data_IF_151907401334
#
_entry.id   IF_151907401334
#
_cell.length_a   1.000
_cell.length_b   1.000
_cell.length_c   1.000
_cell.angle_alpha   90.00
_cell.angle_beta   90.00
_cell.angle_gamma   90.00
#
_symmetry.space_group_name_H-M   'P 1'
#
loop_
_entity.id
_entity.type
_entity.pdbx_description
1 polymer ?
#
# COMPACT_ATOMS: atom_id res chain seq x y z
N UNK A 1 26.39 -6.80 40.35
CA UNK A 1 26.26 -6.61 39.17
C UNK A 1 26.79 -6.45 38.08
N UNK A 2 27.54 -6.52 37.26
CA UNK A 2 28.15 -6.08 35.74
C UNK A 2 27.95 -4.82 35.11
N UNK A 3 28.73 -3.66 35.52
CA UNK A 3 28.22 -2.71 34.46
C UNK A 3 27.52 -2.91 33.39
N UNK A 4 27.53 -3.46 32.60
CA UNK A 4 27.17 -3.89 31.14
C UNK A 4 26.03 -4.49 31.52
N UNK A 5 25.62 -5.15 32.49
CA UNK A 5 23.99 -5.73 32.67
C UNK A 5 23.27 -4.42 33.23
N UNK A 6 23.62 -3.52 33.80
CA UNK A 6 22.90 -2.52 34.06
C UNK A 6 22.80 -1.61 32.88
N UNK A 7 23.87 -1.51 31.88
CA UNK A 7 23.68 -0.72 30.70
C UNK A 7 22.49 -1.99 29.76
N UNK A 8 22.64 -2.77 29.47
CA UNK A 8 21.94 -3.44 28.53
C UNK A 8 20.00 -3.78 29.57
N UNK A 9 19.55 -3.38 30.63
CA UNK A 9 18.58 -3.18 31.51
C UNK A 9 18.17 -1.97 30.65
N UNK A 10 18.76 -0.74 30.77
CA UNK A 10 18.97 0.69 30.67
C UNK A 10 18.66 0.63 29.11
N UNK A 11 18.64 0.22 28.26
CA UNK A 11 18.97 -0.08 26.75
C UNK A 11 17.22 -0.48 26.43
N UNK A 12 16.64 -1.42 27.12
CA UNK A 12 15.94 -2.31 27.38
C UNK A 12 14.95 -1.37 27.85
N UNK A 13 14.69 -0.86 29.07
CA UNK A 13 13.64 0.29 29.62
C UNK A 13 13.27 1.39 28.69
N UNK A 14 14.71 1.92 27.93
CA UNK A 14 14.55 3.19 26.32
C UNK A 14 14.41 2.56 25.53
N UNK A 15 13.70 1.12 25.33
CA UNK A 15 13.37 0.57 24.33
C UNK A 15 14.30 0.41 22.82
N UNK A 16 15.53 0.53 23.32
CA UNK A 16 16.55 0.07 22.43
C UNK A 16 16.98 -1.10 22.04
N UNK A 17 15.98 -1.58 21.24
CA UNK A 17 16.08 -3.20 21.52
C UNK A 17 17.38 -3.14 20.27
N UNK A 18 17.36 -2.98 19.28
CA UNK A 18 18.38 -3.25 18.20
C UNK A 18 19.49 -2.66 18.57
N UNK A 19 19.99 -1.64 19.34
CA UNK A 19 20.87 -1.51 19.65
C UNK A 19 21.36 -2.12 20.86
N UNK A 20 20.70 -2.55 21.98
CA UNK A 20 21.09 -4.19 23.12
C UNK A 20 21.20 -4.98 22.05
N UNK A 21 20.52 -5.89 21.12
CA UNK A 21 21.11 -6.71 20.42
C UNK A 21 22.23 -6.66 19.72
N UNK A 22 22.74 -5.91 19.09
CA UNK A 22 24.33 -5.90 18.62
C UNK A 22 25.29 -5.20 19.54
N UNK A 23 24.64 -5.29 20.86
CA UNK A 23 25.73 -4.38 21.85
C UNK A 23 26.30 -6.21 22.11
N UNK A 24 24.99 -6.82 22.64
CA UNK A 24 25.67 -7.95 22.83
C UNK A 24 26.66 -8.76 21.86
N UNK A 25 25.95 -8.73 20.58
CA UNK A 25 26.56 -9.50 19.65
C UNK A 25 28.31 -8.95 19.70
N UNK A 26 28.29 -7.38 19.58
CA UNK A 26 29.85 -7.08 19.36
C UNK A 26 30.85 -7.54 21.23
N UNK A 27 30.28 -8.15 21.85
CA UNK A 27 30.60 -8.57 23.48
C UNK A 27 31.29 -9.96 22.88
N UNK A 28 30.23 -11.02 21.90
CA UNK A 28 30.65 -12.22 21.90
C UNK A 28 31.69 -12.54 20.90
N UNK A 29 31.42 -11.70 19.73
CA UNK A 29 32.09 -11.36 18.28
C UNK A 29 33.64 -11.17 18.54
N UNK A 30 34.55 -11.81 18.50
CA UNK A 30 36.10 -11.41 18.00
C UNK A 30 36.05 -10.69 17.18
N UNK A 31 35.02 -10.46 16.13
CA UNK A 31 36.08 -10.01 15.20
C UNK A 31 35.82 -8.17 15.42
N UNK A 32 34.41 -8.02 16.28
CA UNK A 32 34.36 -6.43 16.53
C UNK A 32 35.53 -5.88 17.15
N UNK A 33 36.77 -6.62 18.42
CA UNK A 33 37.72 -6.21 19.29
C UNK A 33 39.04 -5.29 17.76
N UNK A 34 38.95 -5.68 16.80
CA UNK A 34 39.47 -4.87 16.11
C UNK A 34 38.94 -3.20 15.38
N UNK A 35 37.96 -3.05 16.15
CA UNK A 35 37.27 -1.58 15.36
C UNK A 35 37.39 -1.11 16.47
N UNK A 36 37.13 0.36 16.08
CA UNK A 36 37.32 1.99 16.82
C UNK A 36 36.13 1.73 17.68
N UNK A 37 35.99 2.48 18.76
CA UNK A 37 34.80 2.96 19.58
C UNK A 37 33.70 3.41 18.42
N UNK A 38 34.42 4.59 17.57
CA UNK A 38 33.34 5.22 16.71
C UNK A 38 32.94 4.48 15.61
N UNK A 39 33.67 3.21 15.47
CA UNK A 39 33.13 2.39 14.42
C UNK A 39 32.18 1.08 15.11
N UNK A 40 32.09 0.99 16.11
CA UNK A 40 31.45 0.06 17.29
C UNK A 40 29.58 1.16 17.44
N UNK A 41 30.30 2.19 17.72
CA UNK A 41 29.00 3.04 18.12
C UNK A 41 28.01 2.84 16.80
N UNK A 42 28.99 3.66 15.87
CA UNK A 42 27.95 3.67 14.42
C UNK A 42 27.01 2.57 14.44
N UNK A 43 27.82 1.42 14.48
CA UNK A 43 27.22 -0.39 14.43
C UNK A 43 25.78 -0.60 15.00
N UNK A 44 25.93 0.20 16.53
CA UNK A 44 25.02 0.10 17.32
C UNK A 44 23.61 0.89 17.15
N UNK A 45 23.86 2.27 16.44
CA UNK A 45 23.11 3.02 16.06
C UNK A 45 22.19 2.80 14.66
N UNK A 46 22.90 2.04 13.60
CA UNK A 46 22.58 1.68 12.70
C UNK A 46 21.65 0.70 12.51
N UNK A 47 21.96 -0.56 13.85
CA UNK A 47 20.90 -1.87 14.14
C UNK A 47 19.38 -1.06 15.17
N UNK A 48 19.94 0.05 15.35
CA UNK A 48 18.38 0.40 15.94
C UNK A 48 17.86 1.33 14.95
N UNK A 49 18.32 1.86 14.28
CA UNK A 49 17.86 2.58 13.20
C UNK A 49 16.90 1.34 12.23
N UNK A 50 17.60 0.52 11.98
CA UNK A 50 17.36 -0.51 11.23
C UNK A 50 16.05 -1.05 11.88
N UNK A 51 16.28 -1.52 13.38
CA UNK A 51 14.97 -2.24 14.05
C UNK A 51 14.00 -1.43 14.11
N UNK A 52 13.92 -0.36 14.45
CA UNK A 52 12.76 0.55 14.13
C UNK A 52 12.22 1.08 13.04
N UNK A 53 12.98 0.73 11.96
CA UNK A 53 12.21 0.93 10.15
C UNK A 53 11.77 -0.48 10.48
N UNK A 54 12.14 -1.42 10.40
CA UNK A 54 11.78 -2.87 10.65
C UNK A 54 10.20 -3.00 11.08
N UNK A 55 9.84 -2.76 12.49
CA UNK A 55 9.40 -2.78 13.29
C UNK A 55 8.02 -1.59 12.61
N UNK A 56 8.27 -0.75 12.32
CA UNK A 56 7.08 0.28 11.49
C UNK A 56 6.58 -0.31 10.48
N UNK A 57 7.69 -1.00 9.48
CA UNK A 57 7.52 -1.40 8.13
C UNK A 57 5.72 -2.38 8.40
N UNK A 58 6.57 -3.74 9.18
CA UNK A 58 5.87 -4.81 9.95
C UNK A 58 4.30 -4.47 10.36
N UNK A 59 4.28 -3.24 11.49
CA UNK A 59 3.34 -2.14 11.74
C UNK A 59 1.87 -1.82 10.85
N UNK A 60 3.28 -1.17 9.42
CA UNK A 60 2.33 -0.62 8.59
C UNK A 60 1.23 -1.55 7.87
N UNK A 61 2.10 -2.69 7.24
CA UNK A 61 2.03 -4.08 6.67
C UNK A 61 1.01 -4.35 7.65
N UNK A 62 0.64 -4.74 8.57
CA UNK A 62 -0.27 -5.74 9.22
C UNK A 62 -1.83 -4.83 9.19
N UNK A 63 -1.83 -3.30 9.12
CA UNK A 63 -2.11 -2.37 9.43
C UNK A 63 -3.43 -2.11 7.58
N UNK A 64 -2.55 -2.45 6.74
CA UNK A 64 -2.97 -2.10 5.40
C UNK A 64 -3.88 -2.91 4.85
N UNK A 65 -4.28 -4.03 5.59
CA UNK A 65 -4.90 -5.11 4.79
C UNK A 65 -5.12 -5.18 3.65
N UNK A 66 -3.76 -5.12 3.15
CA UNK A 66 -3.47 -5.87 1.94
C UNK A 66 -4.01 -7.44 1.58
N UNK A 67 -4.30 -7.88 0.59
CA UNK A 67 -5.25 -9.00 0.36
C UNK A 67 -3.87 -9.96 -0.06
N UNK A 68 -2.68 -9.38 -0.78
CA UNK A 68 -1.56 -9.92 -0.72
C UNK A 68 -0.79 -9.18 -0.32
N UNK A 69 -0.17 -9.92 1.24
CA UNK A 69 0.98 -9.06 1.90
C UNK A 69 2.19 -9.09 1.32
N UNK A 70 2.50 -10.45 0.49
CA UNK A 70 3.62 -10.90 0.24
C UNK A 70 3.93 -10.75 -1.45
N UNK A 71 2.95 -9.82 -1.82
CA UNK A 71 3.47 -9.07 -3.17
C UNK A 71 4.25 -8.84 -3.53
N UNK A 72 4.65 -8.60 -4.39
CA UNK A 72 5.94 -7.46 -4.65
C UNK A 72 6.04 -7.77 -5.81
N UNK A 73 6.96 -5.89 -6.52
CA UNK A 73 7.20 -5.80 -7.55
C UNK A 73 8.21 -6.57 -8.49
N UNK A 74 8.95 -7.20 -7.69
CA UNK A 74 10.02 -8.05 -7.93
C UNK A 74 9.89 -9.48 -8.80
N UNK A 75 8.46 -9.90 -8.33
CA UNK A 75 7.91 -10.86 -8.24
C UNK A 75 6.71 -10.89 -9.55
N UNK A 76 6.99 -9.52 -10.09
CA UNK A 76 5.73 -9.41 -10.96
C UNK A 76 6.46 -10.04 -12.59
N UNK A 77 5.61 -10.92 -13.00
CA UNK A 77 6.31 -11.64 -14.19
C UNK A 77 5.93 -10.62 -15.62
N UNK A 78 7.04 -10.47 -16.30
CA UNK A 78 6.89 -9.17 -17.07
C UNK A 78 7.01 -9.80 -18.54
N UNK A 79 6.99 -11.44 -18.93
CA UNK A 79 7.09 -12.06 -20.04
C UNK A 79 5.70 -12.78 -20.58
N UNK A 80 4.56 -12.66 -19.24
CA UNK A 80 3.23 -13.45 -20.54
C UNK A 80 2.72 -11.64 -21.16
N UNK A 81 2.62 -11.94 -22.24
CA UNK A 81 1.56 -10.56 -23.17
C UNK A 81 0.46 -10.24 -22.93
N UNK A 82 0.42 -9.23 -21.63
CA UNK A 82 -0.58 -8.81 -20.51
C UNK A 82 -0.62 -7.46 -20.53
N UNK A 83 0.08 -6.99 -22.34
CA UNK A 83 0.13 -5.63 -22.14
C UNK A 83 1.26 -4.70 -20.93
N UNK A 84 1.71 -5.61 -19.65
CA UNK A 84 2.51 -4.54 -18.59
C UNK A 84 3.86 -3.98 -19.74
N UNK A 85 3.48 -2.79 -19.22
CA UNK A 85 5.27 -2.05 -19.93
C UNK A 85 6.31 -1.92 -18.03
N UNK A 86 7.40 -2.21 -18.79
CA UNK A 86 7.90 -2.79 -17.54
C UNK A 86 8.70 -1.61 -16.71
N UNK A 87 8.82 -0.44 -17.73
CA UNK A 87 9.16 0.82 -17.42
C UNK A 87 8.54 1.24 -16.63
N UNK A 88 7.12 1.57 -16.75
CA UNK A 88 5.96 1.86 -16.19
C UNK A 88 5.86 1.29 -14.87
N UNK A 89 6.08 0.24 -14.61
CA UNK A 89 6.56 -0.19 -13.41
C UNK A 89 7.32 0.06 -12.49
N UNK A 90 8.29 0.19 -13.22
CA UNK A 90 10.21 0.54 -12.16
C UNK A 90 10.02 1.76 -12.12
N UNK A 91 9.43 2.77 -12.79
CA UNK A 91 8.71 4.12 -12.47
C UNK A 91 8.17 4.15 -11.35
N UNK A 92 6.84 3.51 -10.91
CA UNK A 92 6.22 3.36 -10.21
C UNK A 92 6.44 3.31 -9.02
N UNK A 93 7.65 2.32 -8.95
CA UNK A 93 8.49 1.65 -7.85
C UNK A 93 9.19 2.76 -7.29
N UNK A 94 9.47 3.73 -7.76
CA UNK A 94 10.00 5.19 -6.67
C UNK A 94 9.48 5.86 -5.91
N UNK A 95 8.28 5.68 -6.12
CA UNK A 95 7.04 6.36 -5.31
C UNK A 95 6.83 7.72 -5.58
N UNK A 96 7.29 8.37 -6.81
CA UNK A 96 6.86 9.59 -6.56
C UNK A 96 5.30 10.22 -7.09
N UNK A 97 4.89 9.09 -7.43
CA UNK A 97 3.17 8.96 -7.52
C UNK A 97 2.38 8.81 -6.22
N UNK A 98 3.03 8.91 -5.53
CA UNK A 98 2.48 9.11 -4.06
C UNK A 98 2.70 10.44 -3.33
N UNK A 99 4.25 10.63 -3.34
CA UNK A 99 4.32 12.77 -3.15
C UNK A 99 3.98 13.39 -4.15
N UNK A 100 3.25 13.05 -5.17
CA UNK A 100 2.63 14.25 -5.80
C UNK A 100 1.30 13.79 -6.25
N UNK A 101 0.76 12.81 -5.14
CA UNK A 101 -1.09 12.56 -4.80
C UNK A 101 -1.18 11.91 -6.33
N UNK A 102 -0.91 11.23 -7.04
CA UNK A 102 -1.20 11.10 -8.36
C UNK A 102 -2.07 9.29 -8.20
N UNK A 103 -2.53 9.44 -9.03
CA UNK A 103 -3.39 7.69 -8.82
C UNK A 103 -2.73 7.08 -9.60
N UNK A 104 -3.16 5.97 -9.45
CA UNK A 104 -2.95 4.62 -10.64
C UNK A 104 -4.26 3.43 -10.68
N UNK A 105 -4.54 3.72 -12.29
CA UNK A 105 -5.51 2.70 -12.67
C UNK A 105 -5.44 1.95 -13.28
N UNK A 106 -5.39 0.47 -12.68
CA UNK A 106 -5.25 -0.76 -12.94
C UNK A 106 -6.49 -1.67 -14.06
N UNK A 107 -6.61 -1.60 -15.04
CA UNK A 107 -7.70 -1.53 -15.87
C UNK A 107 -7.23 -3.30 -16.02
N UNK A 108 -8.38 -4.32 -16.53
CA UNK A 108 -8.57 -5.66 -17.41
C UNK A 108 -9.41 -6.88 -16.76
N UNK A 109 -9.73 -7.86 -17.84
CA UNK A 109 -10.16 -9.03 -17.60
C UNK A 109 -10.03 -9.66 -16.11
N UNK A 110 -10.90 -10.39 -15.68
CA UNK A 110 -10.68 -11.13 -14.82
C UNK A 110 -9.18 -12.19 -14.53
N UNK A 111 -8.39 -12.25 -13.61
CA UNK A 111 -7.36 -12.86 -13.45
C UNK A 111 -6.28 -12.56 -13.97
N UNK A 112 -6.12 -11.51 -14.84
CA UNK A 112 -5.00 -10.93 -15.28
C UNK A 112 -3.85 -10.29 -14.28
N UNK A 113 -4.29 -10.60 -12.96
CA UNK A 113 -3.34 -9.79 -12.07
C UNK A 113 -3.52 -8.39 -11.24
N UNK A 114 -4.89 -7.98 -12.05
CA UNK A 114 -4.64 -6.35 -11.15
C UNK A 114 -4.67 -6.41 -9.72
N UNK A 115 -5.19 -6.77 -9.17
CA UNK A 115 -4.99 -6.92 -7.58
C UNK A 115 -3.69 -7.05 -6.85
N UNK A 116 -3.21 -8.33 -7.43
CA UNK A 116 -1.62 -9.13 -7.19
C UNK A 116 -0.87 -7.26 -7.20
N UNK A 117 -0.68 -6.88 -8.45
CA UNK A 117 -0.26 -5.72 -8.92
C UNK A 117 -0.17 -4.60 -8.19
N UNK A 118 -1.48 -4.47 -7.89
CA UNK A 118 -1.86 -3.07 -6.67
C UNK A 118 -1.41 -3.18 -5.42
N UNK A 119 -1.26 -4.57 -5.08
CA UNK A 119 -0.81 -5.05 -3.52
C UNK A 119 0.47 -4.76 -3.92
N UNK A 120 1.37 -4.93 -4.67
CA UNK A 120 2.67 -5.33 -5.16
C UNK A 120 3.45 -3.76 -5.01
N UNK A 121 2.49 -2.42 -5.54
CA UNK A 121 2.74 -1.09 -5.49
C UNK A 121 2.45 -0.43 -4.18
N UNK A 122 1.59 -1.09 -3.43
CA UNK A 122 0.98 -0.45 -2.01
C UNK A 122 1.89 -1.15 -1.27
N UNK A 123 2.80 -2.55 -1.20
CA UNK A 123 3.85 -3.02 -0.61
C UNK A 123 5.05 -2.24 -0.76
N UNK A 124 5.79 -1.97 -1.98
CA UNK A 124 6.53 -0.75 -2.25
C UNK A 124 6.44 0.04 -1.83
N UNK A 125 5.43 0.75 -1.87
CA UNK A 125 5.49 2.69 -0.73
C UNK A 125 5.55 2.18 0.77
N UNK A 126 4.83 0.91 1.25
CA UNK A 126 4.72 0.36 2.59
C UNK A 126 6.55 0.16 3.56
N UNK A 127 7.21 -0.28 2.52
CA UNK A 127 8.67 -0.22 2.98
C UNK A 127 9.32 1.01 2.70
N UNK A 128 9.20 1.78 1.82
CA UNK A 128 9.57 3.11 1.73
C UNK A 128 9.38 4.62 2.72
N UNK A 129 7.68 4.04 3.47
CA UNK A 129 7.46 4.52 4.50
C UNK A 129 6.11 5.17 4.81
N UNK A 130 5.59 4.82 3.57
CA UNK A 130 4.29 5.66 2.94
C UNK A 130 3.49 4.55 3.73
N UNK A 131 2.18 5.15 4.76
CA UNK A 131 1.23 4.49 4.70
C UNK A 131 0.17 3.54 3.57
N UNK A 132 -0.45 2.62 3.83
CA UNK A 132 -1.17 2.15 2.47
C UNK A 132 -2.21 0.77 3.28
N UNK A 133 -3.67 1.28 2.71
CA UNK A 133 -4.75 0.59 2.90
C UNK A 133 -5.76 -0.03 1.91
N UNK A 134 -5.72 -1.32 1.90
CA UNK A 134 -6.70 -2.00 1.11
C UNK A 134 -8.14 -2.37 1.21
N UNK A 135 -9.24 -2.04 0.27
CA UNK A 135 -10.36 -1.96 0.86
C UNK A 135 -10.93 -2.85 -0.98
N UNK A 136 -12.05 -3.34 -0.83
CA UNK A 136 -12.79 -3.58 -2.20
C UNK A 136 -14.05 -2.40 -2.17
N UNK A 137 -14.43 -1.84 -3.10
CA UNK A 137 -15.40 -1.13 -3.20
C UNK A 137 -16.83 -1.88 -2.65
N UNK A 138 -17.11 -2.06 -2.57
CA UNK A 138 -18.36 -3.23 -2.15
C UNK A 138 -18.15 -3.26 -0.90
N UNK A 139 -16.92 -3.43 -0.21
CA UNK A 139 -16.63 -3.44 1.41
C UNK A 139 -17.34 -1.86 1.98
N UNK A 140 -16.13 -1.23 1.03
CA UNK A 140 -16.21 0.48 1.89
C UNK A 140 -17.23 0.94 1.60
N UNK A 141 -18.38 0.79 0.48
CA UNK A 141 -19.74 1.20 0.88
C UNK A 141 -20.44 0.67 1.74
N UNK A 142 -20.50 -0.65 1.66
CA UNK A 142 -20.79 -1.13 3.31
C UNK A 142 -20.39 -0.71 4.74
N UNK A 143 -19.23 -0.75 4.69
CA UNK A 143 -18.88 0.12 6.01
C UNK A 143 -18.77 1.47 6.31
N UNK A 144 -19.60 2.34 4.80
CA UNK A 144 -20.16 3.65 4.79
C UNK A 144 -21.31 3.32 5.75
N UNK A 145 -22.19 2.73 4.90
CA UNK A 145 -23.71 2.59 5.84
C UNK A 145 -23.96 2.14 7.00
N UNK A 146 -22.83 1.26 7.65
CA UNK A 146 -22.60 1.20 9.31
C UNK A 146 -22.34 2.45 9.71
N UNK A 147 -21.29 3.08 9.49
CA UNK A 147 -20.54 4.15 10.17
C UNK A 147 -21.67 5.31 10.18
N UNK A 148 -22.23 5.51 9.14
CA UNK A 148 -22.83 6.33 9.25
C UNK A 148 -24.13 6.33 10.08
N UNK A 149 -24.58 4.71 10.36
CA UNK A 149 -26.28 4.58 10.79
C UNK A 149 -25.49 4.82 12.24
N UNK A 150 -24.06 4.27 13.24
CA UNK A 150 -23.58 4.65 14.49
C UNK A 150 -23.53 6.27 14.81
N UNK A 151 -23.44 6.60 13.66
CA UNK A 151 -22.38 7.90 14.02
C UNK A 151 -21.04 8.54 13.71
N UNK A 152 -20.40 7.22 13.68
CA UNK A 152 -19.05 7.37 13.59
C UNK A 152 -18.16 7.83 12.54
N UNK A 153 -19.10 8.25 10.97
CA UNK A 153 -18.68 8.68 10.40
C UNK A 153 -17.62 9.32 10.36
N UNK A 154 -17.15 10.94 10.65
CA UNK A 154 -16.66 11.69 10.54
C UNK A 154 -15.23 11.23 11.17
N UNK A 155 -14.86 10.50 12.36
CA UNK A 155 -13.59 9.18 12.73
C UNK A 155 -13.07 8.63 11.57
N UNK A 156 -14.05 8.08 10.88
CA UNK A 156 -13.81 7.08 10.16
C UNK A 156 -13.22 6.79 8.96
N UNK A 157 -14.16 7.95 8.22
CA UNK A 157 -13.95 8.97 7.18
C UNK A 157 -11.65 9.51 7.18
N UNK A 158 -12.11 10.21 8.49
CA UNK A 158 -10.93 10.62 8.53
C UNK A 158 -9.19 10.02 9.11
N UNK A 159 -9.43 8.58 9.46
CA UNK A 159 -8.58 7.43 9.18
C UNK A 159 -8.48 7.05 8.47
N UNK A 160 -9.32 7.26 7.62
CA UNK A 160 -9.07 6.56 5.98
C UNK A 160 -8.30 7.71 4.96
N UNK A 161 -8.39 8.50 5.38
CA UNK A 161 -8.15 10.28 4.50
C UNK A 161 -6.80 9.71 5.08
N UNK A 162 -6.19 9.46 6.29
CA UNK A 162 -4.36 10.04 6.68
C UNK A 162 -3.86 8.39 6.08
N UNK A 163 -4.22 7.70 5.21
CA UNK A 163 -3.40 6.70 4.58
C UNK A 163 -2.68 6.94 3.17
N UNK A 164 -1.72 7.30 2.84
CA UNK A 164 -0.70 7.93 1.84
C UNK A 164 -1.13 7.42 0.47
N UNK A 165 -1.80 5.62 0.62
CA UNK A 165 -1.97 5.07 -0.61
C UNK A 165 -3.36 4.36 -0.12
N UNK A 166 -4.30 4.21 -0.82
CA UNK A 166 -5.74 3.58 -0.87
C UNK A 166 -5.62 2.56 -2.04
N UNK A 167 -5.77 1.42 -2.11
CA UNK A 167 -6.41 0.52 -2.91
C UNK A 167 -7.35 0.57 -2.76
N UNK A 168 -8.59 0.64 -4.04
CA UNK A 168 -10.18 0.66 -3.66
C UNK A 168 -9.66 -0.52 -5.06
N UNK A 169 -10.02 -1.96 -4.75
CA UNK A 169 -10.29 -3.07 -5.64
C UNK A 169 -11.67 -3.45 -6.17
N UNK A 170 -11.91 -4.32 -7.52
CA UNK A 170 -13.15 -4.89 -7.32
C UNK A 170 -14.19 -3.30 -8.44
N UNK A 171 -13.57 -2.23 -8.53
CA UNK A 171 -13.99 -1.13 -9.11
C UNK A 171 -14.93 -1.41 -10.25
N UNK A 172 -16.31 -0.77 -10.32
CA UNK A 172 -17.10 -0.79 -11.96
C UNK A 172 -17.54 -2.24 -11.83
N UNK A 173 -17.91 -3.26 -10.83
CA UNK A 173 -18.20 -4.73 -11.11
C UNK A 173 -19.94 -4.72 -10.44
N UNK A 174 -20.66 -3.62 -10.26
CA UNK A 174 -21.59 -3.79 -9.95
C UNK A 174 -22.35 -2.06 -10.32
N UNK A 175 -23.61 -1.91 -11.05
CA UNK A 175 -24.00 -0.60 -10.96
C UNK A 175 -23.93 0.38 -9.41
N UNK A 176 -23.93 1.52 -9.13
CA UNK A 176 -24.43 1.93 -7.64
C UNK A 176 -25.25 2.79 -7.79
N UNK A 177 -26.09 2.51 -6.70
CA UNK A 177 -27.06 3.86 -6.20
C UNK A 177 -26.66 4.81 -6.32
N UNK A 178 -27.71 5.79 -6.56
CA UNK A 178 -27.49 7.05 -6.41
C UNK A 178 -27.01 7.47 -5.69
N UNK A 179 -27.34 7.44 -4.53
CA UNK A 179 -26.55 7.12 -2.86
C UNK A 179 -25.17 6.91 -2.58
N UNK A 180 -24.90 5.98 -2.95
CA UNK A 180 -23.16 5.19 -3.10
C UNK A 180 -22.25 6.37 -4.13
N UNK A 181 -22.83 6.50 -4.84
CA UNK A 181 -21.74 7.57 -6.23
C UNK A 181 -21.51 8.36 -5.34
N UNK A 182 -22.47 9.28 -4.48
CA UNK A 182 -22.64 10.19 -3.62
C UNK A 182 -21.14 10.03 -2.52
N UNK A 183 -21.49 9.25 -2.09
CA UNK A 183 -20.66 8.57 -0.75
C UNK A 183 -19.25 8.74 -1.13
N UNK A 184 -19.02 7.74 -3.06
CA UNK A 184 -17.84 7.69 -2.77
C UNK A 184 -17.65 9.24 -3.61
N UNK A 185 -17.93 9.89 -3.93
CA UNK A 185 -17.49 11.41 -4.50
C UNK A 185 -17.05 12.37 -3.27
N UNK A 186 -17.85 12.39 -2.23
CA UNK A 186 -17.34 12.69 -0.98
C UNK A 186 -15.67 12.53 -0.64
N UNK A 187 -15.79 10.48 -0.65
CA UNK A 187 -14.51 9.89 0.11
C UNK A 187 -13.37 10.58 -1.01
N UNK A 188 -14.01 10.53 -2.31
CA UNK A 188 -12.24 11.14 -3.16
C UNK A 188 -12.54 12.53 -2.78
N UNK A 189 -13.67 13.43 -2.32
CA UNK A 189 -12.65 14.37 -2.97
C UNK A 189 -11.81 15.25 -1.17
N UNK A 190 -12.19 14.40 -0.22
CA UNK A 190 -11.49 14.39 1.15
C UNK A 190 -10.52 13.36 0.79
N UNK A 191 -9.80 12.82 -0.21
CA UNK A 191 -8.56 12.19 -0.18
C UNK A 191 -7.90 13.37 -1.38
N UNK A 192 -8.50 13.84 -1.84
CA UNK A 192 -7.62 14.99 -3.41
C UNK A 192 -6.60 15.44 -2.73
N UNK A 193 -5.38 16.00 -3.12
CA UNK A 193 -4.11 16.90 -2.61
C UNK A 193 -3.70 16.17 -0.88
N UNK A 194 -4.15 14.72 -0.77
CA UNK A 194 -3.65 14.46 0.62
C UNK A 194 -3.16 12.81 0.92
N UNK A 195 -3.65 11.97 -0.52
CA UNK A 195 -3.20 11.05 -0.85
C UNK A 195 -3.07 10.30 -2.34
N UNK A 196 -2.84 9.32 -2.94
CA UNK A 196 -3.14 8.83 -3.59
C UNK A 196 -3.64 7.04 -3.85
N UNK A 197 -4.41 6.86 -5.08
CA UNK A 197 -5.64 5.78 -5.09
C UNK A 197 -5.04 5.11 -5.91
N UNK A 198 -5.13 3.77 -5.59
CA UNK A 198 -4.73 2.61 -6.61
C UNK A 198 -6.10 1.75 -6.67
N UNK A 199 -6.34 1.94 -8.03
CA UNK A 199 -8.07 1.33 -8.42
C UNK A 199 -7.71 0.35 -9.56
N UNK A 200 -8.47 -0.50 -9.07
CA UNK A 200 -8.44 -2.17 -9.82
C UNK A 200 -9.70 -1.97 -10.81
N UNK A 201 -10.06 -2.27 -11.64
CA UNK A 201 -11.25 -2.59 -12.41
C UNK A 201 -11.36 -3.74 -13.74
N UNK A 202 -12.39 -4.05 -13.59
CA UNK A 202 -13.06 -5.05 -15.00
C UNK A 202 -13.17 -4.45 -15.98
N UNK A 203 -13.91 -2.88 -15.86
CA UNK A 203 -14.21 -2.23 -16.74
C UNK A 203 -13.32 -1.65 -17.15
N UNK A 204 -13.20 -1.03 -18.73
CA UNK A 204 -12.31 0.09 -19.09
C UNK A 204 -12.82 1.48 -18.57
N UNK A 205 -11.78 2.51 -18.33
CA UNK A 205 -11.87 3.90 -17.90
C UNK A 205 -12.74 4.15 -18.74
N UNK A 206 -13.06 4.28 -20.53
CA UNK A 206 -14.18 4.70 -20.76
C UNK A 206 -15.33 4.36 -20.81
N UNK A 207 -15.99 2.64 -19.68
CA UNK A 207 -16.92 2.71 -19.60
C UNK A 207 -17.46 3.46 -18.36
N UNK A 208 -16.67 3.75 -17.33
CA UNK A 208 -17.16 4.21 -15.99
C UNK A 208 -18.33 5.59 -15.62
N UNK A 209 -18.50 6.47 -16.51
CA UNK A 209 -19.12 7.08 -16.81
C UNK A 209 -20.64 6.63 -16.62
N UNK A 210 -21.01 5.48 -17.24
CA UNK A 210 -22.17 4.80 -17.27
C UNK A 210 -22.03 3.61 -16.06
N UNK A 211 -21.14 3.36 -15.52
CA UNK A 211 -21.54 2.98 -13.96
C UNK A 211 -21.76 3.98 -12.72
N UNK A 212 -21.93 5.15 -12.64
CA UNK A 212 -22.58 5.78 -11.83
C UNK A 212 -23.78 6.88 -12.34
N UNK A 213 -24.99 6.20 -12.06
CA UNK A 213 -26.27 6.69 -12.52
C UNK A 213 -26.26 8.32 -12.27
N UNK A 214 -25.38 9.26 -12.21
CA UNK A 214 -25.84 10.58 -12.24
C UNK A 214 -24.08 11.00 -13.22
N UNK A 215 -25.01 11.63 -13.90
CA UNK A 215 -23.92 12.00 -15.18
C UNK A 215 -22.79 13.00 -14.53
N UNK A 216 -23.47 14.07 -13.71
CA UNK A 216 -22.93 15.02 -13.09
C UNK A 216 -21.39 14.60 -11.62
N UNK A 217 -22.23 13.75 -11.35
CA UNK A 217 -21.64 12.86 -10.09
C UNK A 217 -20.10 12.11 -10.69
N UNK A 218 -20.48 11.66 -11.99
CA UNK A 218 -19.49 10.83 -13.14
C UNK A 218 -18.09 11.68 -13.25
N UNK A 219 -18.98 12.70 -14.16
CA UNK A 219 -18.23 14.14 -13.95
C UNK A 219 -16.79 14.24 -12.93
N UNK A 220 -17.44 14.37 -12.03
CA UNK A 220 -16.83 15.12 -10.64
C UNK A 220 -15.53 13.78 -10.24
N UNK A 221 -16.16 12.60 -10.45
CA UNK A 221 -15.49 11.25 -10.00
C UNK A 221 -14.41 11.10 -10.59
N UNK A 222 -14.54 11.00 -12.65
CA UNK A 222 -13.70 10.94 -13.49
C UNK A 222 -12.41 12.30 -13.43
N UNK A 223 -12.59 13.39 -12.81
CA UNK A 223 -11.95 14.41 -13.15
C UNK A 223 -11.33 14.14 -12.07
N UNK A 224 -11.37 13.58 -10.76
CA UNK A 224 -10.33 13.82 -9.67
C UNK A 224 -9.69 12.21 -9.55
N UNK A 225 -9.87 11.32 -10.41
CA UNK A 225 -9.57 10.18 -10.19
C UNK A 225 -8.47 9.79 -11.82
N UNK A 226 -8.83 10.20 -12.43
CA UNK A 226 -8.39 9.75 -14.09
C UNK A 226 -7.68 10.84 -14.83
N UNK A 227 -7.73 12.08 -14.34
CA UNK A 227 -6.84 13.42 -15.19
C UNK A 227 -5.14 13.38 -14.25
N UNK A 228 -4.93 13.07 -13.20
CA UNK A 228 -3.56 12.59 -12.96
C UNK A 228 -3.09 11.31 -12.19
N UNK A 229 -3.99 10.67 -13.08
CA UNK A 229 -3.76 8.89 -13.03
C UNK A 229 -2.34 8.35 -14.07
N UNK A 230 -1.52 7.46 -13.43
CA UNK A 230 -1.11 6.61 -14.17
C UNK A 230 -1.89 5.25 -14.82
N UNK A 231 -2.09 4.85 -16.03
CA UNK A 231 -3.10 3.95 -16.34
C UNK A 231 -2.48 2.78 -16.95
N UNK A 232 -2.86 1.62 -16.40
CA UNK A 232 -1.97 0.45 -16.65
C UNK A 232 -3.59 -0.57 -17.02
N UNK A 233 -3.17 -0.80 -18.38
CA UNK A 233 -4.21 -1.65 -19.22
C UNK A 233 -3.82 -3.16 -19.67
N UNK A 234 -4.31 -3.90 -18.58
CA UNK A 234 -4.09 -5.72 -18.59
C UNK A 234 -5.03 -6.42 -19.55
N UNK A 235 -4.51 -7.33 -20.54
CA UNK A 235 -4.72 -7.65 -21.45
C UNK A 235 -4.60 -9.20 -21.14
N UNK A 236 -5.27 -10.17 -22.10
CA UNK A 236 -4.79 -11.86 -21.99
C UNK A 236 -5.48 -12.41 -21.35
N UNK A 237 -5.38 -13.44 -21.03
CA UNK A 237 -5.75 -14.84 -20.28
C UNK A 237 -5.61 -14.56 -18.89
N UNK A 238 -6.28 -15.23 -18.32
CA UNK A 238 -6.40 -15.60 -16.31
C UNK A 238 -5.37 -16.19 -16.28
N UNK A 239 -4.30 -15.65 -15.77
CA UNK A 239 -2.94 -16.32 -14.69
C UNK A 239 -3.12 -17.14 -14.08
N UNK A 240 -4.48 -17.43 -13.51
CA UNK A 240 -4.88 -18.40 -12.51
C UNK A 240 -5.11 -19.74 -13.27
N UNK A 241 -5.37 -20.43 -14.46
CA UNK A 241 -5.30 -21.27 -15.28
C UNK A 241 -3.48 -21.80 -15.44
N UNK A 242 -2.89 -20.62 -15.87
CA UNK A 242 -1.80 -21.27 -15.75
C UNK A 242 -0.61 -21.89 -14.53
N UNK A 243 -1.42 -21.47 -13.55
CA UNK A 243 -0.94 -22.34 -12.07
C UNK A 243 -1.57 -24.10 -11.81
N UNK A 244 -3.00 -23.82 -12.52
CA UNK A 244 -3.59 -25.34 -12.39
C UNK A 244 -3.15 -26.16 -13.28
N UNK A 245 -2.34 -26.36 -14.06
CA UNK A 245 -1.85 -27.00 -15.04
C UNK A 245 -0.72 -27.96 -14.38
N UNK A 246 -0.36 -27.59 -12.97
CA UNK A 246 0.72 -28.54 -12.13
C UNK A 246 0.49 -29.40 -11.42
N UNK A 247 -1.12 -29.88 -11.65
CA UNK A 247 -1.32 -31.49 -10.65
C UNK A 247 -1.58 -32.49 -11.62
#
# INVERSE_FOLDING_TARGET
MSSLNHTVDQMSDMKLHGMKDALLRQMEEPQYSSLTFEERLAHLIDAEVTDRRNKRIKRMLSASKLKYKDAFIEDVDFHHSRGLDRKTILSLSNNDWVERHHNVIISGPTGTGKTYLACALANRAITDGYSAYYTRISHLLSQTALVRADGSYLSWATKLSRFKVLVLDDFGLSPLKSRESQEILEFIEDRVQRGSTIITSQLPISEWHGYFNNPTIADAIMDRLVHNAYKINLKGESMRKSKNVLS
#
